data_IF_746839545888
#
_entry.id   IF_746839545888
#
_cell.length_a   1.000
_cell.length_b   1.000
_cell.length_c   1.000
_cell.angle_alpha   90.00
_cell.angle_beta   90.00
_cell.angle_gamma   90.00
#
_symmetry.space_group_name_H-M   'P 1'
#
loop_
_entity.id
_entity.type
_entity.pdbx_description
1 polymer ?
#
# COMPACT_ATOMS: atom_id res chain seq x y z
N UNK A 1 29.39 -65.70 -0.11
CA UNK A 1 28.12 -66.16 0.22
C UNK A 1 27.30 -64.91 -0.77
N UNK A 2 27.88 -64.45 -2.15
CA UNK A 2 26.98 -63.20 -2.86
C UNK A 2 27.19 -63.98 -4.48
N UNK A 3 27.55 -64.82 -4.22
CA UNK A 3 27.16 -65.66 -5.67
C UNK A 3 25.57 -66.61 -6.13
N UNK A 4 24.73 -66.05 -6.22
CA UNK A 4 23.64 -66.84 -6.60
C UNK A 4 22.18 -65.75 -5.93
N UNK A 5 22.48 -64.87 -6.30
CA UNK A 5 20.96 -63.75 -6.49
C UNK A 5 20.68 -64.09 -7.41
N UNK A 6 18.95 -65.17 -7.63
CA UNK A 6 18.46 -65.02 -8.91
C UNK A 6 18.28 -63.55 -9.55
N UNK A 7 18.14 -63.25 -11.05
CA UNK A 7 18.11 -62.21 -11.92
C UNK A 7 16.79 -61.61 -11.23
N UNK A 8 15.79 -61.98 -11.17
CA UNK A 8 14.24 -61.49 -9.92
C UNK A 8 14.73 -61.36 -8.62
N UNK A 9 15.88 -61.43 -7.94
CA UNK A 9 16.08 -60.90 -6.91
C UNK A 9 16.58 -59.37 -7.19
N UNK A 10 17.86 -59.11 -8.18
CA UNK A 10 18.31 -57.76 -8.39
C UNK A 10 17.31 -57.00 -9.23
N UNK A 11 16.40 -57.27 -9.85
CA UNK A 11 15.63 -56.61 -10.67
C UNK A 11 14.51 -56.22 -9.46
N UNK A 12 14.02 -56.71 -8.31
CA UNK A 12 13.24 -56.25 -7.14
C UNK A 12 14.08 -55.38 -6.26
N UNK A 13 15.86 -55.74 -5.99
CA UNK A 13 16.13 -54.71 -5.49
C UNK A 13 16.61 -53.18 -6.02
N UNK A 14 16.07 -53.60 -7.27
CA UNK A 14 16.33 -52.10 -7.90
C UNK A 14 15.32 -51.16 -8.08
N UNK A 15 14.16 -52.16 -8.41
CA UNK A 15 12.21 -51.91 -8.36
C UNK A 15 12.53 -50.66 -7.17
N UNK A 16 12.68 -51.76 -5.65
CA UNK A 16 12.44 -51.07 -4.55
C UNK A 16 13.29 -49.84 -4.45
N UNK A 17 15.05 -49.66 -5.04
CA UNK A 17 15.74 -49.00 -4.72
C UNK A 17 14.61 -47.42 -5.50
N UNK A 18 14.74 -47.17 -6.76
CA UNK A 18 14.38 -46.67 -7.56
C UNK A 18 12.68 -46.51 -6.98
N UNK A 19 11.79 -47.02 -6.45
CA UNK A 19 10.68 -46.50 -5.86
C UNK A 19 10.78 -45.50 -4.97
N UNK A 20 11.82 -45.80 -3.62
CA UNK A 20 12.29 -44.70 -2.87
C UNK A 20 12.52 -43.83 -3.01
N UNK A 21 13.58 -43.76 -3.86
CA UNK A 21 14.10 -42.56 -4.73
C UNK A 21 13.08 -41.54 -4.80
N UNK A 22 12.06 -42.41 -5.95
CA UNK A 22 10.99 -41.35 -6.40
C UNK A 22 10.19 -40.81 -5.22
N UNK A 23 10.00 -41.91 -4.40
CA UNK A 23 9.33 -41.03 -3.03
C UNK A 23 9.52 -40.29 -1.82
N UNK A 24 10.63 -40.45 -2.13
CA UNK A 24 11.51 -39.10 -1.34
C UNK A 24 11.55 -37.81 -2.25
N UNK A 25 11.70 -38.00 -3.02
CA UNK A 25 12.09 -36.82 -4.08
C UNK A 25 10.67 -36.31 -4.46
N UNK A 26 9.52 -37.09 -4.40
CA UNK A 26 8.37 -36.51 -4.50
C UNK A 26 7.39 -35.69 -2.89
N UNK A 27 8.01 -36.25 -1.72
CA UNK A 27 7.60 -35.88 -0.86
C UNK A 27 8.34 -34.21 -0.52
N UNK A 28 9.79 -34.35 -0.54
CA UNK A 28 10.84 -33.14 -1.03
C UNK A 28 9.73 -32.13 -1.53
N UNK A 29 9.46 -32.12 -3.06
CA UNK A 29 8.84 -31.78 -3.79
C UNK A 29 7.60 -31.09 -3.13
N UNK A 30 6.45 -31.91 -2.85
CA UNK A 30 5.07 -31.55 -1.93
C UNK A 30 5.37 -30.48 -0.87
N UNK A 31 6.79 -30.67 -0.22
CA UNK A 31 7.01 -29.87 1.06
C UNK A 31 7.45 -28.15 0.42
N UNK A 32 8.29 -28.33 -0.74
CA UNK A 32 8.42 -27.13 -1.25
C UNK A 32 7.94 -26.60 -1.85
N UNK A 33 6.76 -27.26 -2.60
CA UNK A 33 5.52 -26.41 -3.77
C UNK A 33 4.51 -25.96 -2.25
N UNK A 34 4.74 -26.55 -0.88
CA UNK A 34 3.45 -26.00 -0.05
C UNK A 34 3.86 -24.59 0.39
N UNK A 35 5.50 -24.96 0.85
CA UNK A 35 5.98 -23.36 1.71
C UNK A 35 6.11 -22.19 0.58
N UNK A 36 6.31 -22.57 -0.98
CA UNK A 36 6.34 -21.50 -2.37
C UNK A 36 4.58 -21.40 -2.21
N UNK A 37 3.97 -22.10 -2.10
CA UNK A 37 2.11 -21.60 -1.96
C UNK A 37 1.74 -20.42 -0.87
N UNK A 38 2.42 -21.41 0.06
CA UNK A 38 2.27 -19.99 1.17
C UNK A 38 2.56 -18.96 1.60
N UNK A 39 3.85 -18.51 1.10
CA UNK A 39 4.41 -17.04 0.31
C UNK A 39 3.81 -16.29 -0.60
N UNK A 40 3.59 -17.03 -1.47
CA UNK A 40 2.93 -16.85 -2.70
C UNK A 40 1.18 -16.07 -2.36
N UNK A 41 0.71 -16.51 -1.67
CA UNK A 41 -0.50 -16.40 -0.93
C UNK A 41 -0.44 -15.15 -0.29
N UNK A 42 0.49 -15.36 0.91
CA UNK A 42 0.82 -14.36 1.78
C UNK A 42 1.61 -12.90 0.67
N UNK A 43 2.08 -12.89 -0.13
CA UNK A 43 2.82 -11.69 -0.66
C UNK A 43 1.55 -11.48 -1.74
N UNK A 44 0.64 -12.14 -1.93
CA UNK A 44 -0.73 -11.84 -3.19
C UNK A 44 -1.87 -11.31 -1.89
N UNK A 45 -2.00 -11.62 -1.09
CA UNK A 45 -3.10 -11.44 0.05
C UNK A 45 -2.47 -10.22 0.99
N UNK A 46 -1.32 -10.25 0.93
CA UNK A 46 -1.04 -8.92 1.88
C UNK A 46 -1.42 -7.23 1.70
N UNK A 47 -2.37 -6.92 2.83
CA UNK A 47 -2.58 -5.35 2.98
C UNK A 47 -1.36 -4.67 2.43
N UNK A 48 -1.69 -3.62 1.76
CA UNK A 48 -0.59 -2.29 1.09
C UNK A 48 -1.25 -1.25 1.22
N UNK A 49 -0.65 -0.77 2.72
CA UNK A 49 -0.96 0.73 3.26
C UNK A 49 -0.17 1.58 2.50
N UNK A 50 -0.45 2.73 2.06
CA UNK A 50 0.63 3.99 1.80
C UNK A 50 -0.21 5.19 2.18
N UNK A 51 0.52 5.88 3.04
CA UNK A 51 0.13 7.05 2.60
C UNK A 51 0.93 8.59 1.76
N UNK A 52 0.28 9.35 1.52
CA UNK A 52 0.69 9.94 -0.04
C UNK A 52 -0.36 11.37 -0.03
N UNK A 53 0.74 12.27 -0.76
CA UNK A 53 -0.50 13.88 -0.68
C UNK A 53 -1.30 13.71 -2.17
N UNK A 54 -2.28 14.52 -2.14
CA UNK A 54 -3.11 14.94 -3.53
C UNK A 54 -3.57 15.87 -3.26
N UNK A 55 -3.31 17.06 -4.46
CA UNK A 55 -3.65 18.32 -4.76
C UNK A 55 -4.79 18.19 -5.66
N UNK A 56 -5.35 19.30 -5.02
CA UNK A 56 -7.53 19.44 -6.60
C UNK A 56 -6.84 21.48 -6.49
N UNK A 57 -6.57 21.70 -8.19
CA UNK A 57 -6.95 22.82 -8.37
C UNK A 57 -8.08 23.08 -9.01
N UNK A 58 -9.19 24.23 -7.71
CA UNK A 58 -10.55 24.15 -8.53
C UNK A 58 -10.35 25.88 -8.72
N UNK A 59 -10.40 26.17 -10.37
CA UNK A 59 -10.26 27.29 -10.83
C UNK A 59 -11.21 28.55 -9.84
N UNK A 60 -9.95 29.13 -9.59
CA UNK A 60 -10.17 30.16 -8.87
C UNK A 60 -10.19 30.72 -7.22
N UNK A 61 -9.70 29.59 -6.34
CA UNK A 61 -9.76 29.20 -5.56
C UNK A 61 -7.92 29.12 -4.58
N UNK A 62 -7.72 29.16 -4.15
CA UNK A 62 -6.00 28.36 -3.43
C UNK A 62 -6.11 27.23 -3.69
N UNK A 63 -5.08 26.13 -4.09
CA UNK A 63 -5.15 24.86 -4.16
C UNK A 63 -5.43 24.17 -2.71
N UNK A 64 -6.30 23.25 -2.83
CA UNK A 64 -6.34 22.21 -1.36
C UNK A 64 -5.22 21.29 -1.32
N UNK A 65 -4.84 21.18 -0.38
CA UNK A 65 -3.87 19.72 -0.18
C UNK A 65 -4.40 18.66 0.75
N UNK A 66 -4.47 17.33 0.28
CA UNK A 66 -4.96 16.41 1.03
C UNK A 66 -3.94 15.78 1.58
N UNK A 67 -3.66 14.69 2.98
CA UNK A 67 -3.06 13.78 2.92
C UNK A 67 -4.33 12.29 2.83
N UNK A 68 -3.48 11.43 2.58
CA UNK A 68 -4.52 10.52 2.02
C UNK A 68 -3.83 9.15 2.64
N UNK A 69 -4.56 8.27 3.37
CA UNK A 69 -3.90 6.64 3.66
C UNK A 69 -5.04 5.83 3.39
N UNK A 70 -4.38 4.92 2.30
CA UNK A 70 -5.02 4.11 1.26
C UNK A 70 -4.43 2.95 1.63
N UNK A 71 -5.43 1.71 1.36
CA UNK A 71 -5.08 0.47 1.16
C UNK A 71 -4.81 0.05 -0.45
N UNK A 72 -4.01 -0.19 -1.17
CA UNK A 72 -3.31 -0.38 -2.43
C UNK A 72 -3.69 -2.12 -2.00
N UNK A 73 -3.69 -3.09 -1.41
CA UNK A 73 -3.73 -4.22 -1.08
C UNK A 73 -4.95 -5.15 -1.77
N UNK A 74 -4.88 -6.20 -2.03
CA UNK A 74 -5.99 -7.31 -1.77
C UNK A 74 -6.86 -7.43 -0.63
N UNK A 75 -6.04 -7.46 0.43
CA UNK A 75 -6.93 -7.54 1.78
C UNK A 75 -7.33 -6.69 2.53
N UNK A 76 -8.40 -6.69 3.49
CA UNK A 76 -8.41 -5.26 4.28
C UNK A 76 -7.37 -5.73 5.19
N UNK A 77 -6.97 -4.61 6.36
CA UNK A 77 -6.23 -5.02 7.55
C UNK A 77 -6.83 -3.84 8.50
N UNK A 78 -6.19 -3.79 9.69
CA UNK A 78 -6.48 -2.93 11.13
C UNK A 78 -5.05 -2.10 11.03
N UNK A 79 -5.59 -0.88 11.35
CA UNK A 79 -4.36 -0.23 12.05
C UNK A 79 -4.02 0.36 13.35
N UNK A 80 -2.70 -0.03 13.76
CA UNK A 80 -2.41 -0.35 14.92
C UNK A 80 -1.54 0.65 15.73
N UNK A 81 -1.19 1.70 15.01
CA UNK A 81 -0.01 2.46 15.19
C UNK A 81 0.13 3.35 14.10
N UNK A 82 -0.16 5.03 14.54
CA UNK A 82 0.11 6.06 13.50
C UNK A 82 0.83 7.33 13.62
N UNK A 83 2.00 7.39 13.39
CA UNK A 83 2.39 8.60 13.97
C UNK A 83 3.30 9.38 13.04
N UNK A 84 3.91 10.42 13.46
CA UNK A 84 4.41 11.56 12.20
C UNK A 84 5.18 12.21 12.67
N UNK A 85 6.85 12.58 11.92
CA UNK A 85 7.51 13.18 12.79
C UNK A 85 7.04 14.46 13.54
N UNK A 86 5.99 15.07 12.75
CA UNK A 86 5.68 16.65 13.18
C UNK A 86 3.92 16.74 13.71
N UNK A 87 3.97 17.91 14.49
CA UNK A 87 2.80 17.51 15.12
C UNK A 87 1.45 17.86 13.86
N UNK A 88 0.72 17.06 13.29
CA UNK A 88 -0.02 17.81 13.07
C UNK A 88 -1.33 18.78 12.91
N UNK A 89 -0.72 18.65 14.31
CA UNK A 89 -2.20 20.24 14.62
C UNK A 89 -1.56 21.28 13.85
N UNK A 90 -0.54 21.30 13.79
CA UNK A 90 0.17 22.68 12.61
C UNK A 90 -0.83 23.03 11.78
N UNK A 91 -1.46 21.99 11.17
CA UNK A 91 -1.68 21.76 9.79
C UNK A 91 -3.66 21.75 9.52
N UNK A 92 -4.14 22.07 10.50
CA UNK A 92 -5.42 21.93 10.98
C UNK A 92 -6.19 23.04 9.69
N UNK A 93 -7.24 22.64 8.75
CA UNK A 93 -7.96 23.48 8.02
C UNK A 93 -9.42 23.62 9.01
N UNK A 94 -9.84 23.09 10.16
CA UNK A 94 -10.99 23.09 11.36
C UNK A 94 -9.67 23.02 12.38
N UNK A 95 -9.70 23.83 13.65
CA UNK A 95 -9.23 23.69 14.84
C UNK A 95 -9.68 22.68 15.60
N UNK A 96 -10.80 22.01 15.16
CA UNK A 96 -11.63 20.56 16.09
C UNK A 96 -11.15 19.28 15.60
N UNK A 97 -10.12 19.38 14.44
CA UNK A 97 -10.64 17.86 14.04
C UNK A 97 -8.97 17.90 13.94
N UNK A 98 -8.26 16.85 14.45
CA UNK A 98 -6.96 16.43 14.16
C UNK A 98 -7.28 15.56 12.96
N UNK A 99 -6.11 15.45 12.26
CA UNK A 99 -5.73 14.60 11.09
C UNK A 99 -5.81 13.34 11.45
N UNK A 100 -6.65 12.33 11.31
CA UNK A 100 -6.04 10.96 12.26
C UNK A 100 -6.13 10.61 13.07
N UNK A 101 -6.63 11.43 14.29
CA UNK A 101 -6.42 10.92 15.58
C UNK A 101 -7.35 9.95 16.09
N UNK A 102 -8.18 9.36 15.30
CA UNK A 102 -8.75 8.30 15.80
C UNK A 102 -8.97 7.15 14.55
N UNK A 103 -7.90 7.23 14.12
CA UNK A 103 -7.22 6.21 12.45
C UNK A 103 -6.50 4.52 13.63
N UNK A 104 -6.09 4.62 14.70
CA UNK A 104 -5.87 3.91 15.37
C UNK A 104 -6.84 2.58 15.46
N UNK A 105 -7.09 1.87 15.44
CA UNK A 105 -8.34 0.71 15.19
C UNK A 105 -9.23 0.06 14.50
N UNK A 106 -8.74 1.46 13.60
CA UNK A 106 -9.99 1.33 11.97
C UNK A 106 -9.21 0.14 11.41
N UNK A 107 -10.50 -0.38 10.63
CA UNK A 107 -10.52 -1.33 9.69
C UNK A 107 -10.47 -0.15 8.27
N UNK A 108 -9.44 -0.75 7.50
CA UNK A 108 -9.51 -0.31 6.02
C UNK A 108 -9.12 -1.56 5.05
N UNK A 109 -10.44 -1.35 4.30
CA UNK A 109 -10.82 -2.43 3.09
C UNK A 109 -9.73 -1.74 2.46
N UNK A 110 -9.50 -3.15 0.86
CA UNK A 110 -9.08 -3.30 0.21
C UNK A 110 -9.64 -1.91 -0.90
N UNK A 111 -8.44 -1.57 -1.28
CA UNK A 111 -8.95 0.22 -2.33
C UNK A 111 -9.48 1.16 -1.55
N UNK A 112 -9.92 1.36 -0.21
CA UNK A 112 -10.51 2.15 0.73
C UNK A 112 -9.48 3.07 1.03
N UNK A 113 -9.87 4.79 1.19
CA UNK A 113 -8.73 5.72 1.43
C UNK A 113 -9.99 6.52 2.30
N UNK A 114 -8.85 7.29 3.44
CA UNK A 114 -9.33 7.97 4.01
C UNK A 114 -8.59 9.22 3.77
N UNK A 115 -9.26 10.30 3.57
CA UNK A 115 -8.55 11.57 3.29
C UNK A 115 -9.04 12.79 3.93
N UNK A 116 -7.67 13.63 4.38
CA UNK A 116 -7.65 14.83 5.48
C UNK A 116 -7.33 16.06 4.63
N UNK A 117 -8.11 17.29 4.31
CA UNK A 117 -7.59 18.22 4.14
C UNK A 117 -7.36 19.04 4.81
N UNK A 118 -5.26 19.56 4.61
CA UNK A 118 -4.52 20.65 5.24
C UNK A 118 -5.08 21.86 4.37
N UNK A 119 -5.02 22.49 5.72
CA UNK A 119 -4.79 24.12 5.42
C UNK A 119 -3.61 25.13 4.39
N UNK A 120 -3.98 25.61 3.23
CA UNK A 120 -3.54 26.20 2.11
C UNK A 120 -2.12 27.12 2.95
N UNK A 121 -2.27 27.70 3.56
CA UNK A 121 -1.81 28.64 4.82
C UNK A 121 -0.10 27.63 5.07
N UNK A 122 0.08 26.78 5.78
CA UNK A 122 1.02 26.13 6.23
C UNK A 122 1.39 25.52 5.56
N UNK A 123 1.06 24.80 4.09
CA UNK A 123 1.73 24.58 3.46
C UNK A 123 2.96 25.42 2.02
N UNK A 124 2.85 26.77 2.72
CA UNK A 124 3.38 27.85 1.96
C UNK A 124 4.63 28.44 3.27
N UNK A 125 4.56 27.71 4.33
CA UNK A 125 5.08 28.59 5.54
C UNK A 125 6.25 27.00 5.74
N UNK A 126 5.98 26.03 5.63
CA UNK A 126 6.65 24.65 5.82
C UNK A 126 6.68 24.20 4.31
N UNK A 127 7.02 24.75 3.36
CA UNK A 127 7.09 23.82 2.32
C UNK A 127 9.01 23.18 1.99
N UNK A 128 9.56 23.39 2.89
CA UNK A 128 10.71 22.67 2.78
C UNK A 128 11.03 21.24 3.92
N UNK A 129 9.92 20.98 4.37
CA UNK A 129 9.60 19.64 5.52
C UNK A 129 9.71 18.62 5.07
N UNK A 130 9.98 17.58 5.25
CA UNK A 130 9.39 16.61 4.92
C UNK A 130 8.93 15.65 6.38
N UNK A 131 7.45 15.30 5.89
CA UNK A 131 6.50 14.70 6.46
C UNK A 131 6.89 13.17 6.37
N UNK A 132 7.23 12.73 7.33
CA UNK A 132 7.65 11.23 7.95
C UNK A 132 6.98 10.56 8.30
N UNK A 133 5.92 9.78 7.84
CA UNK A 133 4.82 8.92 8.27
C UNK A 133 5.32 7.31 8.53
N UNK A 134 4.86 7.17 10.05
CA UNK A 134 5.32 5.77 10.14
C UNK A 134 4.17 5.11 10.91
N UNK A 135 3.62 3.87 10.71
CA UNK A 135 2.39 3.35 10.61
C UNK A 135 2.67 1.96 10.59
N UNK A 136 2.40 1.04 11.79
CA UNK A 136 1.88 -0.38 11.89
C UNK A 136 0.24 -0.78 11.61
N UNK A 137 -0.06 -2.15 10.80
CA UNK A 137 -1.32 -2.77 10.59
C UNK A 137 -0.54 -4.18 11.27
N UNK A 138 -2.08 -4.57 10.78
CA UNK A 138 -2.18 -6.11 11.37
C UNK A 138 -2.76 -7.05 10.68
N UNK A 139 -2.53 -7.86 9.76
CA UNK A 139 -3.07 -8.92 8.91
C UNK A 139 -2.76 -10.26 8.94
N UNK A 140 -3.90 -10.95 8.97
CA UNK A 140 -3.43 -12.66 9.70
C UNK A 140 -2.75 -12.98 11.05
N UNK A 141 -2.84 -12.19 11.72
CA UNK A 141 -1.89 -12.16 12.77
C UNK A 141 -0.41 -11.91 12.73
N UNK A 142 0.15 -11.15 11.54
CA UNK A 142 1.11 -10.60 11.31
C UNK A 142 1.29 -9.20 11.44
N UNK A 143 1.76 -8.64 12.04
CA UNK A 143 1.83 -6.56 12.10
C UNK A 143 3.23 -6.81 11.25
N UNK A 144 2.67 -5.58 10.35
CA UNK A 144 4.04 -5.13 8.83
C UNK A 144 3.94 -3.61 9.67
N UNK A 145 5.14 -3.21 10.00
CA UNK A 145 5.57 -1.42 9.70
C UNK A 145 5.93 -0.68 8.47
N UNK A 146 5.62 0.20 7.83
CA UNK A 146 6.01 0.90 6.86
C UNK A 146 6.35 2.25 7.48
N UNK A 147 7.26 2.78 6.75
CA UNK A 147 7.25 4.39 6.42
C UNK A 147 6.76 5.11 5.13
N UNK A 148 6.62 5.97 5.31
CA UNK A 148 6.17 7.14 3.71
C UNK A 148 6.93 8.79 3.81
N UNK A 149 7.43 8.67 3.27
CA UNK A 149 7.97 10.10 3.33
C UNK A 149 7.38 10.87 2.06
N UNK A 150 6.05 11.99 2.64
CA UNK A 150 6.14 13.00 1.85
C UNK A 150 7.14 14.33 1.55
N UNK A 151 7.03 14.61 0.73
CA UNK A 151 8.27 15.54 0.34
C UNK A 151 7.20 17.19 0.23
N UNK A 152 7.06 18.02 0.13
CA UNK A 152 5.52 18.61 0.24
C UNK A 152 5.93 19.82 -0.89
N UNK A 153 7.22 20.45 -1.17
CA UNK A 153 7.91 21.11 -2.29
C UNK A 153 7.44 19.98 -3.52
N UNK A 154 7.47 19.02 -3.75
CA UNK A 154 7.57 18.02 -4.78
C UNK A 154 6.30 18.09 -5.49
N UNK A 155 5.19 18.01 -4.21
CA UNK A 155 3.73 17.81 -4.80
C UNK A 155 3.44 19.04 -5.21
N UNK A 156 3.57 20.50 -4.82
CA UNK A 156 3.87 21.28 -4.64
C UNK A 156 3.64 21.80 -6.72
N UNK A 157 5.00 21.40 -6.56
CA UNK A 157 5.93 21.69 -7.98
C UNK A 157 4.99 20.63 -9.31
N UNK A 158 4.35 20.13 -9.06
CA UNK A 158 3.21 19.24 -9.71
C UNK A 158 1.56 20.04 -10.01
N UNK A 159 1.78 21.54 -9.07
CA UNK A 159 0.33 21.55 -9.38
C UNK A 159 -0.05 23.08 -10.12
N UNK A 160 -0.22 22.59 -11.42
CA UNK A 160 -0.22 23.76 -12.61
C UNK A 160 -1.44 24.36 -12.25
N UNK A 161 -1.06 25.72 -11.82
CA UNK A 161 -2.90 26.18 -12.01
C UNK A 161 -3.52 26.58 -13.22
N UNK A 162 -4.32 26.24 -12.82
CA UNK A 162 -5.65 26.50 -14.64
C UNK A 162 -6.36 28.05 -14.52
N UNK A 163 -5.85 29.06 -14.20
CA UNK A 163 -6.05 30.34 -13.57
C UNK A 163 -6.59 30.64 -15.09
N UNK A 164 -7.78 30.77 -15.47
CA UNK A 164 -7.75 32.26 -17.05
C UNK A 164 -9.07 33.34 -15.83
N UNK A 165 -8.87 34.08 -15.35
CA UNK A 165 -10.20 35.31 -14.65
C UNK A 165 -11.59 35.38 -15.33
N UNK A 166 -11.52 34.96 -16.43
CA UNK A 166 -13.06 35.04 -17.09
C UNK A 166 -13.54 33.85 -17.81
N UNK A 167 -14.25 32.80 -17.85
CA UNK A 167 -15.62 32.15 -18.13
C UNK A 167 -15.87 31.02 -17.66
N UNK A 168 -17.04 30.98 -18.13
CA UNK A 168 -18.23 30.22 -18.05
C UNK A 168 -18.21 28.44 -17.69
N UNK A 169 -19.43 28.61 -16.87
CA UNK A 169 -19.84 26.97 -16.01
C UNK A 169 -19.17 25.82 -17.03
N UNK A 170 -19.80 25.70 -18.16
CA UNK A 170 -18.98 24.74 -18.97
C UNK A 170 -16.84 24.57 -18.94
N UNK A 171 -16.75 25.45 -18.96
CA UNK A 171 -15.08 25.52 -19.05
C UNK A 171 -14.30 24.87 -17.70
N UNK A 172 -15.02 25.16 -16.44
CA UNK A 172 -14.98 24.64 -14.80
C UNK A 172 -15.41 23.31 -15.40
N UNK A 173 -16.67 22.99 -16.10
CA UNK A 173 -17.36 21.65 -15.93
C UNK A 173 -15.59 20.83 -17.01
N UNK A 174 -15.45 21.50 -17.89
CA UNK A 174 -14.67 20.59 -18.89
C UNK A 174 -13.01 20.36 -17.46
N UNK A 175 -13.00 21.32 -17.23
CA UNK A 175 -11.34 21.70 -16.19
C UNK A 175 -11.56 19.71 -14.92
N UNK A 176 -12.95 20.33 -14.22
CA UNK A 176 -13.23 19.07 -13.22
C UNK A 176 -12.98 17.58 -13.86
N UNK A 177 -13.54 17.52 -15.45
CA UNK A 177 -13.62 16.07 -16.32
C UNK A 177 -11.82 16.09 -16.31
N UNK A 178 -11.50 16.58 -16.52
CA UNK A 178 -9.94 16.78 -16.97
C UNK A 178 -9.14 16.27 -15.58
N UNK A 179 -9.17 16.75 -14.35
CA UNK A 179 -8.46 16.28 -13.39
C UNK A 179 -9.43 15.27 -12.75
N UNK A 180 -10.61 14.88 -13.02
CA UNK A 180 -10.85 13.36 -12.90
C UNK A 180 -10.17 12.41 -13.95
N UNK A 181 -10.06 12.75 -15.21
CA UNK A 181 -9.35 11.81 -15.93
C UNK A 181 -7.80 11.52 -16.05
N UNK A 182 -7.19 12.74 -15.43
CA UNK A 182 -5.98 12.89 -14.14
C UNK A 182 -5.89 11.77 -13.08
N UNK A 183 -6.99 12.00 -12.91
CA UNK A 183 -6.41 10.94 -11.11
C UNK A 183 -7.22 9.48 -11.66
N UNK A 184 -7.79 9.03 -12.28
CA UNK A 184 -7.96 8.01 -12.28
C UNK A 184 -7.50 6.99 -13.57
N UNK A 185 -6.31 7.50 -14.21
CA UNK A 185 -4.60 7.14 -14.89
C UNK A 185 -4.16 6.35 -13.98
#
# INVERSE_FOLDING_TARGET
MLNSLSTSNIIQIIGISVSLLTSVTAIIISIVTLKQNSKVIENSTRPYICVYSKTTNFTGFVPFYYLVIKNFGQTGTFITSFDCNCDLSEFLLNPDKIPFEHIVGSFLAPNQNFLFGLSPNVLTQKSNEKLIFTYTYESNGKQYTETSTIIVNNDSEQISPRSNEKEIPLRTISYVLQDIDEKLL
#
